data_IF_102290957070
#
_entry.id   IF_102290957070
#
_cell.length_a   1.000
_cell.length_b   1.000
_cell.length_c   1.000
_cell.angle_alpha   90.00
_cell.angle_beta   90.00
_cell.angle_gamma   90.00
#
_symmetry.space_group_name_H-M   'P 1'
#
loop_
_entity.id
_entity.type
_entity.pdbx_description
1 polymer ?
#
# COMPACT_ATOMS: atom_id res chain seq x y z
N UNK A 1 1.13 17.84 33.04
CA UNK A 1 1.82 16.52 32.33
C UNK A 1 2.96 17.30 32.23
N UNK A 2 4.24 15.92 32.37
CA UNK A 2 5.77 16.24 32.78
C UNK A 2 6.39 15.48 32.93
N UNK A 3 7.08 14.94 31.33
CA UNK A 3 7.46 14.07 30.90
C UNK A 3 9.37 14.27 30.25
N UNK A 4 10.53 13.71 30.63
CA UNK A 4 11.49 13.39 29.79
C UNK A 4 11.85 12.36 28.83
N UNK A 5 12.31 12.41 27.72
CA UNK A 5 12.58 10.90 27.25
C UNK A 5 13.55 11.64 25.59
N UNK A 6 13.54 10.24 24.92
CA UNK A 6 15.37 10.55 23.77
C UNK A 6 14.32 11.88 22.66
N UNK A 7 15.38 12.60 21.87
CA UNK A 7 14.27 13.35 21.06
C UNK A 7 14.09 12.24 19.49
N UNK A 8 15.21 11.57 19.23
CA UNK A 8 15.11 10.39 18.46
C UNK A 8 13.92 9.82 18.49
N UNK A 9 13.85 9.10 19.80
CA UNK A 9 12.43 8.11 19.79
C UNK A 9 11.39 8.73 19.46
N UNK A 10 11.42 10.16 19.97
CA UNK A 10 9.83 10.88 20.31
C UNK A 10 9.32 11.57 18.81
N UNK A 11 10.61 11.90 18.14
CA UNK A 11 10.58 12.30 16.65
C UNK A 11 10.07 10.93 15.92
N UNK A 12 10.42 9.86 16.22
CA UNK A 12 10.00 9.02 14.85
C UNK A 12 8.68 8.63 15.36
N UNK A 13 8.68 7.71 16.39
CA UNK A 13 7.24 7.76 16.77
C UNK A 13 5.78 9.07 16.49
N UNK A 14 6.47 10.59 16.57
CA UNK A 14 5.78 12.03 16.02
C UNK A 14 5.53 11.52 14.52
N UNK A 15 6.57 11.38 13.66
CA UNK A 15 6.56 10.89 12.18
C UNK A 15 5.87 9.95 11.97
N UNK A 16 5.44 8.88 12.56
CA UNK A 16 4.99 7.69 12.03
C UNK A 16 3.23 7.67 11.94
N UNK A 17 3.29 8.12 13.30
CA UNK A 17 1.55 8.41 14.18
C UNK A 17 0.92 9.62 13.22
N UNK A 18 1.86 10.52 12.42
CA UNK A 18 1.50 11.55 11.89
C UNK A 18 0.63 11.22 10.72
N UNK A 19 0.82 9.90 9.81
CA UNK A 19 0.30 9.16 8.79
C UNK A 19 -0.96 9.31 8.80
N UNK A 20 -1.37 8.97 10.16
CA UNK A 20 -3.01 8.60 10.40
C UNK A 20 -3.76 9.58 10.97
N UNK A 21 -2.95 11.07 10.96
CA UNK A 21 -3.35 12.48 11.01
C UNK A 21 -4.51 13.16 9.85
N UNK A 22 -5.92 13.58 10.04
CA UNK A 22 -6.43 14.24 8.68
C UNK A 22 -5.81 15.72 8.63
N UNK A 23 -5.67 16.22 7.49
CA UNK A 23 -5.27 17.26 7.26
C UNK A 23 -6.64 18.16 6.56
N UNK A 24 -8.03 17.96 6.72
CA UNK A 24 -8.98 18.24 6.42
C UNK A 24 -10.11 17.97 7.15
N UNK A 25 -10.51 18.50 8.05
CA UNK A 25 -11.45 17.76 8.93
C UNK A 25 -12.24 18.86 9.36
N UNK A 26 -13.82 18.44 9.70
CA UNK A 26 -14.58 19.47 10.29
C UNK A 26 -14.09 19.17 12.28
N UNK A 27 -13.32 18.63 12.59
CA UNK A 27 -12.45 17.91 13.94
C UNK A 27 -11.38 18.49 14.54
N UNK A 28 -11.08 19.64 15.30
CA UNK A 28 -9.85 20.00 14.93
C UNK A 28 -8.73 18.86 15.91
N UNK A 29 -9.56 18.30 16.90
CA UNK A 29 -8.82 17.22 17.14
C UNK A 29 -7.97 15.92 16.61
N UNK A 30 -8.85 15.86 15.76
CA UNK A 30 -7.82 14.47 14.76
C UNK A 30 -7.25 15.53 13.80
N UNK A 31 -6.73 16.60 13.80
CA UNK A 31 -5.58 17.51 13.01
C UNK A 31 -4.56 17.37 13.83
N UNK A 32 -4.27 16.69 14.69
CA UNK A 32 -3.28 16.56 16.08
C UNK A 32 -2.76 15.18 16.15
N UNK A 33 -1.69 14.97 17.29
CA UNK A 33 -1.39 13.72 17.74
C UNK A 33 -1.66 13.57 19.38
N UNK A 34 -2.47 12.93 20.49
CA UNK A 34 -2.85 13.00 21.45
C UNK A 34 -1.70 12.10 21.86
N UNK A 35 -0.92 12.60 23.03
CA UNK A 35 0.01 12.16 23.85
C UNK A 35 -0.92 11.81 25.24
N UNK A 36 -0.54 10.85 25.94
CA UNK A 36 -0.58 10.09 27.25
C UNK A 36 0.91 10.40 27.98
N UNK A 37 1.45 10.45 28.49
CA UNK A 37 2.06 10.42 29.89
C UNK A 37 1.72 9.79 30.90
N UNK A 38 1.76 8.21 31.25
CA UNK A 38 1.43 7.05 31.88
C UNK A 38 2.27 6.10 32.13
N UNK A 39 2.34 6.16 33.74
CA UNK A 39 3.21 4.55 33.99
C UNK A 39 4.79 4.82 33.35
N UNK A 40 5.58 5.51 33.30
CA UNK A 40 7.10 5.79 32.87
C UNK A 40 6.95 5.23 31.25
N UNK A 41 5.95 5.84 30.33
CA UNK A 41 6.03 5.78 29.26
C UNK A 41 4.93 7.10 28.41
N UNK A 42 5.50 6.35 27.10
CA UNK A 42 4.48 7.88 26.47
C UNK A 42 3.35 7.05 25.13
N UNK A 43 2.45 6.96 25.27
CA UNK A 43 1.29 6.69 24.57
C UNK A 43 1.21 7.79 23.24
N UNK A 44 1.44 7.43 21.82
CA UNK A 44 1.18 8.53 21.14
C UNK A 44 0.15 8.08 20.25
N UNK A 45 -0.79 9.03 19.68
CA UNK A 45 -1.87 8.56 19.04
C UNK A 45 -2.49 9.40 17.91
N UNK A 46 -2.38 9.13 16.47
CA UNK A 46 -2.95 10.19 15.48
C UNK A 46 -4.37 9.00 14.85
N UNK A 47 -5.34 9.45 14.72
CA UNK A 47 -6.30 9.22 13.94
C UNK A 47 -7.51 9.84 12.93
N UNK A 48 -8.10 9.58 11.43
CA UNK A 48 -8.48 10.73 11.34
C UNK A 48 -10.16 9.84 10.92
N UNK A 49 -10.11 9.24 12.33
CA UNK A 49 -11.59 8.11 11.79
C UNK A 49 -11.69 7.11 11.02
N UNK A 50 -11.08 6.89 9.85
CA UNK A 50 -10.94 5.86 9.24
C UNK A 50 -9.37 4.66 9.45
N UNK A 51 -8.05 5.53 9.88
CA UNK A 51 -7.08 4.67 10.35
C UNK A 51 -6.73 5.54 11.46
N UNK A 52 -6.02 4.67 12.49
CA UNK A 52 -5.42 5.09 13.41
C UNK A 52 -4.52 4.15 13.70
N UNK A 53 -3.11 5.13 14.26
CA UNK A 53 -2.26 4.40 14.15
C UNK A 53 -1.49 4.94 15.94
N UNK A 54 -1.22 4.03 16.60
CA UNK A 54 -1.20 4.37 18.20
C UNK A 54 0.43 3.52 18.48
N UNK A 55 1.41 3.91 19.21
CA UNK A 55 2.45 3.64 19.89
C UNK A 55 2.91 4.29 21.23
N UNK A 56 3.97 2.72 21.54
CA UNK A 56 4.34 4.06 23.20
C UNK A 56 5.79 3.83 23.41
N UNK A 57 6.26 4.67 23.94
CA UNK A 57 7.78 4.71 23.41
C UNK A 57 8.16 4.53 25.13
N UNK A 58 9.76 4.57 25.78
CA UNK A 58 9.76 4.96 27.65
C UNK A 58 9.74 6.33 27.11
N UNK A 59 9.55 6.48 28.88
CA UNK A 59 9.94 8.32 29.21
C UNK A 59 10.07 7.92 30.36
N UNK A 60 10.70 9.16 31.32
CA UNK A 60 10.73 9.43 32.30
C UNK A 60 10.23 10.41 32.63
N UNK A 61 8.67 9.91 33.47
CA UNK A 61 7.36 10.82 33.33
C UNK A 61 7.35 11.04 34.73
N UNK A 62 7.35 12.88 35.22
CA UNK A 62 7.17 13.12 36.46
C UNK A 62 5.95 13.50 37.06
N UNK A 63 5.22 14.04 36.04
CA UNK A 63 3.78 14.44 36.01
C UNK A 63 2.61 13.56 34.97
N UNK A 64 1.82 12.62 35.31
CA UNK A 64 0.94 11.97 34.19
C UNK A 64 -0.12 12.92 33.99
N UNK A 65 -0.59 12.66 32.84
CA UNK A 65 -1.07 13.64 31.83
C UNK A 65 -1.65 13.61 30.13
N UNK A 66 -2.54 13.96 29.65
CA UNK A 66 -2.96 14.32 28.24
C UNK A 66 -3.13 14.79 27.79
N UNK A 67 -2.50 15.63 26.60
CA UNK A 67 -2.83 16.66 25.46
C UNK A 67 -2.58 16.50 24.19
N UNK A 68 -3.45 16.93 23.39
CA UNK A 68 -3.49 17.11 21.86
C UNK A 68 -2.97 18.43 20.93
N UNK A 69 -1.79 17.96 20.39
CA UNK A 69 -0.73 18.92 19.85
C UNK A 69 -1.14 18.82 18.38
N UNK A 70 -1.31 20.09 17.43
CA UNK A 70 -1.40 19.87 16.02
C UNK A 70 -0.07 19.41 15.58
N UNK A 71 -0.40 17.81 14.88
CA UNK A 71 0.43 16.79 14.33
C UNK A 71 1.65 18.07 13.03
N UNK A 72 1.48 18.35 12.63
CA UNK A 72 2.16 19.09 11.61
C UNK A 72 3.19 19.75 12.08
N UNK A 73 2.71 20.98 13.21
CA UNK A 73 3.42 21.59 14.01
C UNK A 73 4.68 21.05 14.97
N UNK A 74 3.77 19.81 15.47
CA UNK A 74 4.99 18.76 16.59
C UNK A 74 5.97 18.47 15.82
N UNK A 75 5.49 17.56 14.96
CA UNK A 75 6.65 17.00 13.52
C UNK A 75 7.80 17.72 13.26
N UNK A 76 6.97 18.95 12.81
CA UNK A 76 8.23 19.65 12.22
C UNK A 76 9.27 20.47 13.19
N UNK A 77 8.70 20.89 14.84
CA UNK A 77 9.68 20.70 15.81
C UNK A 77 10.46 19.67 16.20
N UNK A 78 10.00 18.35 16.43
CA UNK A 78 11.02 17.43 16.51
C UNK A 78 11.93 17.12 15.74
N UNK A 79 11.86 17.43 14.23
CA UNK A 79 12.50 16.88 12.95
C UNK A 79 13.87 18.28 13.43
N UNK A 80 13.79 19.18 14.19
CA UNK A 80 14.01 20.28 14.59
C UNK A 80 15.22 20.67 15.55
N UNK A 81 15.13 19.54 16.56
CA UNK A 81 15.41 19.52 18.20
C UNK A 81 17.24 19.32 17.97
N UNK A 82 17.92 20.09 18.44
CA UNK A 82 19.28 19.61 19.01
C UNK A 82 19.94 19.18 19.84
N UNK A 83 19.15 19.11 20.58
CA UNK A 83 19.67 17.93 21.97
C UNK A 83 19.22 16.24 22.10
N UNK A 84 19.74 15.60 22.20
CA UNK A 84 19.58 13.99 22.51
C UNK A 84 18.29 13.75 23.34
N UNK A 85 17.89 14.77 24.14
CA UNK A 85 16.93 14.67 25.05
C UNK A 85 15.91 15.44 24.84
N UNK A 86 14.55 15.46 24.94
CA UNK A 86 13.11 16.62 25.20
C UNK A 86 12.30 16.38 26.01
N UNK A 87 12.55 17.78 27.56
CA UNK A 87 11.43 17.80 28.24
C UNK A 87 10.63 18.60 27.74
N UNK A 88 9.32 17.83 27.35
CA UNK A 88 7.60 18.71 27.57
C UNK A 88 6.77 18.55 28.80
N UNK A 89 6.24 19.91 29.27
CA UNK A 89 5.48 20.06 30.39
C UNK A 89 4.21 20.60 29.41
N UNK A 90 3.02 20.55 29.94
CA UNK A 90 1.93 21.02 30.07
C UNK A 90 1.29 21.51 31.17
N UNK A 91 0.73 22.79 31.10
CA UNK A 91 -0.13 23.35 32.12
C UNK A 91 -1.78 22.81 32.26
N UNK A 92 -2.32 23.81 33.05
CA UNK A 92 -4.05 23.20 33.08
C UNK A 92 -4.58 24.24 31.91
N UNK A 93 -3.95 24.91 31.51
CA UNK A 93 -4.41 25.94 30.44
C UNK A 93 -4.01 25.41 28.71
N UNK A 94 -3.52 24.39 28.77
CA UNK A 94 -3.23 23.32 27.61
C UNK A 94 -2.13 24.07 27.04
N UNK A 95 -1.14 24.70 27.46
CA UNK A 95 0.46 25.43 27.00
C UNK A 95 1.27 24.48 27.20
N UNK A 96 1.78 23.85 26.22
CA UNK A 96 2.74 23.10 26.14
C UNK A 96 3.91 23.38 25.94
N UNK A 97 5.02 23.51 26.60
CA UNK A 97 6.39 23.63 26.87
C UNK A 97 7.40 22.55 26.10
N UNK A 98 8.13 22.80 25.01
CA UNK A 98 9.19 21.61 24.47
C UNK A 98 10.56 22.67 24.31
N UNK A 99 11.58 21.88 25.66
CA UNK A 99 13.04 22.46 26.02
C UNK A 99 13.84 20.79 25.13
N UNK A 100 14.59 21.38 23.97
CA UNK A 100 15.92 20.42 23.79
C UNK A 100 17.12 21.55 23.93
N UNK A 101 18.50 20.98 24.08
CA UNK A 101 19.32 22.10 23.76
C UNK A 101 18.88 23.40 24.30
N UNK A 102 19.36 24.38 23.43
CA UNK A 102 19.39 25.74 23.54
C UNK A 102 17.72 25.85 23.04
N UNK A 103 17.01 25.27 21.95
CA UNK A 103 15.62 25.44 21.67
C UNK A 103 14.59 25.33 22.75
N UNK A 104 13.43 26.35 22.51
CA UNK A 104 12.58 25.89 23.49
C UNK A 104 11.50 26.97 22.79
N UNK A 105 10.28 25.65 22.53
CA UNK A 105 8.79 26.24 22.00
C UNK A 105 7.76 25.99 23.00
N UNK A 106 6.58 27.06 22.43
CA UNK A 106 5.49 26.92 23.35
C UNK A 106 4.22 26.92 22.82
N UNK A 107 3.43 25.69 22.72
CA UNK A 107 2.34 25.52 21.63
C UNK A 107 1.04 25.40 22.72
N UNK A 108 0.07 26.02 21.97
CA UNK A 108 -1.09 26.08 22.33
C UNK A 108 -1.69 24.51 21.94
N UNK A 109 -1.68 23.53 22.95
CA UNK A 109 -2.59 22.12 22.68
C UNK A 109 -4.07 22.63 23.12
N UNK A 110 -4.74 21.26 22.95
CA UNK A 110 -6.40 20.87 22.82
C UNK A 110 -6.57 20.00 24.37
N UNK A 111 -7.93 20.03 24.47
CA UNK A 111 -8.20 19.02 25.71
C UNK A 111 -8.11 16.95 24.90
N UNK A 112 -7.62 16.45 26.00
CA UNK A 112 -7.33 15.10 24.80
C UNK A 112 -8.79 14.39 24.86
N UNK A 113 -9.93 15.09 25.88
CA UNK A 113 -11.22 14.43 26.30
C UNK A 113 -11.93 14.94 24.62
N UNK A 114 -11.66 15.85 23.86
CA UNK A 114 -11.98 15.63 22.78
C UNK A 114 -11.62 14.87 21.72
N UNK A 115 -10.10 13.80 21.88
CA UNK A 115 -9.80 13.15 20.89
C UNK A 115 -10.93 12.05 20.31
N UNK A 116 -11.30 11.10 19.92
CA UNK A 116 -12.60 10.06 19.60
C UNK A 116 -11.42 8.71 19.84
N UNK A 117 -11.87 8.14 20.36
CA UNK A 117 -11.71 6.56 20.91
C UNK A 117 -10.96 6.04 19.85
N UNK A 118 -10.35 4.83 19.77
CA UNK A 118 -9.61 3.76 18.43
C UNK A 118 -10.77 3.21 18.48
N UNK A 119 -11.03 2.50 17.68
CA UNK A 119 -11.97 1.27 17.80
C UNK A 119 -11.22 0.16 18.04
N UNK A 120 -11.47 -0.54 19.25
CA UNK A 120 -11.46 -1.80 19.86
C UNK A 120 -11.91 -2.74 18.63
N UNK A 121 -10.74 -3.78 18.80
CA UNK A 121 -10.67 -5.44 17.54
C UNK A 121 -10.63 -6.44 18.78
N UNK A 122 -11.89 -7.19 18.70
CA UNK A 122 -11.41 -8.20 19.70
C UNK A 122 -12.38 -9.53 18.88
N UNK A 123 -11.80 -10.65 18.99
CA UNK A 123 -12.26 -11.91 18.67
C UNK A 123 -11.05 -12.27 17.05
N UNK A 124 -11.32 -13.79 17.08
CA UNK A 124 -11.02 -14.33 16.03
C UNK A 124 -9.21 -14.63 16.13
N UNK A 125 -8.89 -15.93 15.25
CA UNK A 125 -7.65 -15.99 15.38
C UNK A 125 -6.71 -14.91 14.68
N UNK A 126 -5.60 -14.70 15.56
CA UNK A 126 -4.80 -13.50 15.32
C UNK A 126 -3.90 -14.20 13.84
N UNK A 127 -4.01 -13.90 12.28
CA UNK A 127 -2.98 -14.12 11.32
C UNK A 127 -1.99 -13.86 11.41
N UNK A 128 -0.50 -14.48 11.65
CA UNK A 128 0.40 -14.19 11.82
C UNK A 128 1.24 -14.40 10.30
N UNK A 129 1.87 -13.11 9.52
CA UNK A 129 2.82 -13.02 8.56
C UNK A 129 4.18 -12.29 8.71
N UNK A 130 4.66 -13.28 8.12
CA UNK A 130 6.65 -12.37 7.88
C UNK A 130 6.37 -11.06 7.24
N UNK A 131 6.84 -10.05 8.04
CA UNK A 131 6.71 -8.82 7.28
C UNK A 131 7.43 -8.54 5.90
N UNK A 132 8.24 -9.32 5.30
CA UNK A 132 8.43 -9.00 4.41
C UNK A 132 7.72 -9.53 3.21
N UNK A 133 7.20 -10.90 3.53
CA UNK A 133 6.30 -11.57 2.56
C UNK A 133 4.97 -10.78 2.61
N UNK A 134 4.43 -10.34 3.64
CA UNK A 134 3.25 -9.32 3.15
C UNK A 134 3.02 -8.35 2.61
N UNK A 135 4.53 -7.60 3.24
CA UNK A 135 5.00 -6.15 2.48
C UNK A 135 5.25 -6.60 0.55
N UNK A 136 6.01 -7.58 0.44
CA UNK A 136 5.49 -7.87 -0.85
C UNK A 136 4.68 -8.40 -1.73
N UNK A 137 3.24 -9.17 -0.93
CA UNK A 137 2.41 -9.13 -1.24
C UNK A 137 1.21 -8.17 -1.65
N UNK A 138 1.68 -7.27 -0.78
CA UNK A 138 1.17 -6.01 -0.73
C UNK A 138 1.47 -4.76 -2.19
N UNK A 139 2.70 -4.83 -2.34
CA UNK A 139 3.68 -4.36 -3.41
C UNK A 139 2.90 -4.89 -4.53
N UNK A 140 3.38 -6.20 -4.86
CA UNK A 140 2.67 -7.02 -6.44
C UNK A 140 0.81 -6.73 -6.20
N UNK A 141 0.08 -6.27 -5.22
CA UNK A 141 -1.13 -5.89 -5.90
C UNK A 141 -1.71 -4.59 -5.76
N UNK A 142 -1.35 -3.28 -4.85
CA UNK A 142 -1.50 -2.49 -4.81
C UNK A 142 -1.64 -1.29 -5.86
N UNK A 143 -0.92 -1.71 -7.04
CA UNK A 143 -0.94 -0.96 -8.23
C UNK A 143 -2.12 -0.83 -9.03
N UNK A 144 -2.81 -1.89 -8.63
CA UNK A 144 -3.84 -2.67 -9.45
C UNK A 144 -5.37 -2.15 -9.03
N UNK A 145 -4.91 -1.36 -7.83
CA UNK A 145 -6.50 -0.92 -7.09
C UNK A 145 -7.50 -0.01 -7.89
N UNK A 146 -7.95 0.46 -7.81
CA UNK A 146 -9.02 1.92 -8.19
C UNK A 146 -8.48 2.84 -7.32
N UNK A 147 -8.24 4.02 -8.14
CA UNK A 147 -7.67 5.49 -7.64
C UNK A 147 -9.17 6.09 -7.22
N UNK A 148 -10.24 6.00 -8.38
CA UNK A 148 -11.50 6.45 -8.03
C UNK A 148 -12.36 5.54 -8.69
N UNK A 149 -13.52 5.04 -7.97
CA UNK A 149 -14.23 3.87 -8.33
C UNK A 149 -15.66 4.25 -7.74
N UNK A 150 -16.66 4.54 -8.17
CA UNK A 150 -18.06 4.09 -7.69
C UNK A 150 -18.24 3.24 -6.88
N UNK A 151 -17.87 2.03 -7.20
CA UNK A 151 -17.62 0.70 -5.84
C UNK A 151 -16.25 0.62 -5.30
N UNK A 152 -16.68 1.14 -4.40
CA UNK A 152 -15.62 1.32 -3.02
C UNK A 152 -14.63 0.76 -2.63
N UNK A 153 -15.15 -0.59 -2.80
CA UNK A 153 -14.46 -1.68 -2.38
C UNK A 153 -13.41 -2.20 -3.39
N UNK A 154 -13.12 -1.61 -4.75
CA UNK A 154 -12.10 -2.09 -5.65
C UNK A 154 -10.77 -0.25 -5.31
N UNK A 155 -11.43 0.37 -4.28
CA UNK A 155 -9.99 1.18 -3.82
C UNK A 155 -9.07 0.37 -2.74
N UNK A 156 -9.57 -0.75 -2.37
CA UNK A 156 -8.58 -1.39 -1.28
C UNK A 156 -8.30 -3.07 -2.14
N UNK A 157 -7.76 -3.27 -1.11
CA UNK A 157 -7.15 -5.30 -1.64
C UNK A 157 -7.76 -6.15 -0.83
N UNK A 158 -8.77 -6.87 -1.67
CA UNK A 158 -9.20 -8.07 -0.92
C UNK A 158 -7.79 -8.70 -0.40
N UNK A 159 -7.99 -9.41 0.95
CA UNK A 159 -7.26 -10.54 1.41
C UNK A 159 -8.64 -11.74 1.81
N UNK A 160 -8.05 -12.87 0.73
CA UNK A 160 -9.03 -14.09 1.02
C UNK A 160 -8.14 -15.44 1.31
N UNK A 161 -8.35 -15.53 2.61
CA UNK A 161 -7.79 -16.73 3.41
C UNK A 161 -8.80 -17.92 3.54
N UNK A 162 -7.95 -19.18 3.01
CA UNK A 162 -8.80 -20.17 2.51
C UNK A 162 -7.52 -21.59 2.86
N UNK A 163 -8.31 -22.34 4.26
CA UNK A 163 -7.18 -22.90 4.64
C UNK A 163 -5.99 -22.46 4.96
N UNK A 164 -5.15 -22.86 4.52
CA UNK A 164 -3.15 -21.99 4.53
C UNK A 164 -2.49 -21.19 3.59
N UNK A 165 -3.79 -21.23 2.73
CA UNK A 165 -3.80 -19.99 1.71
C UNK A 165 -4.15 -18.79 1.68
N UNK A 166 -3.29 -17.33 1.78
CA UNK A 166 -3.46 -15.90 1.55
C UNK A 166 -3.66 -15.79 0.10
N UNK A 167 -4.62 -15.22 -0.17
CA UNK A 167 -4.54 -14.88 -1.38
C UNK A 167 -4.82 -12.90 -1.13
N UNK A 168 -3.95 -11.93 -1.99
CA UNK A 168 -4.39 -10.57 -1.77
C UNK A 168 -5.17 -10.33 -3.69
N UNK A 169 -6.25 -10.01 -3.77
CA UNK A 169 -6.18 -9.33 -5.09
C UNK A 169 -6.86 -8.07 -4.86
N UNK A 170 -6.73 -7.16 -5.70
CA UNK A 170 -6.61 -6.14 -6.24
C UNK A 170 -7.19 -5.77 -8.08
N UNK A 171 -8.27 -4.89 -8.32
CA UNK A 171 -8.74 -4.92 -9.67
C UNK A 171 -9.10 -3.16 -9.66
N UNK A 172 -9.13 -2.66 -11.04
CA UNK A 172 -9.56 -1.57 -11.25
C UNK A 172 -10.50 -1.68 -12.52
N UNK A 173 -11.14 -2.85 -12.72
CA UNK A 173 -11.73 -2.53 -14.19
C UNK A 173 -10.85 -2.66 -15.27
N UNK A 174 -9.63 -2.68 -15.20
CA UNK A 174 -8.63 -2.68 -16.91
C UNK A 174 -7.55 -3.72 -16.19
N UNK A 175 -7.18 -3.76 -14.80
CA UNK A 175 -6.19 -4.47 -14.42
C UNK A 175 -6.72 -5.55 -13.31
N UNK A 176 -6.09 -6.50 -12.63
CA UNK A 176 -6.46 -7.43 -11.92
C UNK A 176 -4.90 -8.06 -11.42
N UNK A 177 -4.43 -7.65 -10.38
CA UNK A 177 -3.46 -8.13 -9.80
C UNK A 177 -3.83 -9.13 -8.52
N UNK A 178 -3.49 -10.46 -8.58
CA UNK A 178 -3.56 -11.91 -7.72
C UNK A 178 -2.00 -12.11 -6.83
N UNK A 179 -1.84 -12.51 -5.51
CA UNK A 179 -0.82 -12.69 -5.34
C UNK A 179 -1.04 -13.70 -3.92
N UNK A 180 -0.56 -15.04 -4.22
CA UNK A 180 -0.58 -15.65 -3.01
C UNK A 180 0.49 -16.66 -2.68
N UNK A 181 0.16 -16.50 -1.12
CA UNK A 181 1.36 -17.15 -0.20
C UNK A 181 0.66 -18.31 0.49
N UNK A 182 1.75 -18.95 1.21
CA UNK A 182 1.32 -19.78 2.22
C UNK A 182 1.45 -19.66 3.46
N UNK A 183 0.46 -19.82 4.91
CA UNK A 183 0.56 -18.94 5.80
C UNK A 183 0.10 -20.20 6.57
N UNK A 184 0.47 -19.68 8.31
CA UNK A 184 0.21 -20.87 8.77
C UNK A 184 -0.85 -20.29 10.19
N UNK A 185 -2.03 -21.02 9.57
CA UNK A 185 -3.27 -20.27 9.75
C UNK A 185 -4.21 -21.68 10.17
N UNK A 186 -4.60 -21.13 11.78
CA UNK A 186 -5.65 -22.59 11.81
C UNK A 186 -7.04 -21.93 12.08
N UNK A 187 -7.37 -20.64 11.55
CA UNK A 187 -9.08 -20.21 11.84
C UNK A 187 -9.89 -20.72 10.71
N UNK A 188 -11.05 -20.21 10.91
CA UNK A 188 -11.92 -20.40 9.74
C UNK A 188 -12.26 -19.37 8.01
N UNK A 189 -12.01 -19.92 7.31
CA UNK A 189 -11.98 -19.26 6.17
C UNK A 189 -12.64 -17.91 6.40
N UNK A 190 -12.06 -16.41 5.95
CA UNK A 190 -12.42 -15.34 6.19
C UNK A 190 -11.49 -14.53 4.87
N UNK A 191 -12.77 -13.48 4.67
CA UNK A 191 -12.37 -12.62 3.65
C UNK A 191 -12.67 -10.99 3.87
N UNK A 192 -11.98 -10.19 3.71
CA UNK A 192 -12.01 -8.85 4.15
C UNK A 192 -11.08 -8.07 3.11
N UNK A 193 -11.62 -6.97 2.97
CA UNK A 193 -11.10 -5.77 2.64
C UNK A 193 -10.42 -4.28 2.71
N UNK A 194 -8.98 -4.41 2.90
CA UNK A 194 -8.15 -3.34 3.60
C UNK A 194 -7.70 -2.14 2.16
N UNK A 195 -8.26 -0.96 2.94
CA UNK A 195 -8.13 0.03 2.20
C UNK A 195 -6.94 0.33 1.97
N UNK A 196 -6.44 0.54 0.22
CA UNK A 196 -4.99 0.83 -0.04
C UNK A 196 -4.13 1.71 0.74
N UNK A 197 -4.98 2.94 1.20
CA UNK A 197 -4.25 4.06 1.96
C UNK A 197 -4.10 3.14 3.12
N UNK A 198 -4.50 2.72 3.63
CA UNK A 198 -4.09 1.95 5.02
C UNK A 198 -2.71 0.98 4.71
N UNK A 199 -2.77 0.26 3.38
CA UNK A 199 -1.77 -0.96 3.28
C UNK A 199 -0.14 -0.03 3.03
N UNK A 200 -0.18 0.98 2.21
CA UNK A 200 0.40 2.20 1.61
C UNK A 200 1.42 2.38 3.09
N UNK A 201 0.59 3.00 4.38
CA UNK A 201 1.02 3.23 5.35
C UNK A 201 1.13 2.28 5.92
N UNK A 202 1.34 1.18 6.24
CA UNK A 202 1.57 -0.25 6.65
C UNK A 202 2.59 -0.63 6.30
N UNK A 203 2.97 -0.83 5.11
CA UNK A 203 3.93 -1.02 4.12
C UNK A 203 5.42 -0.16 4.34
N UNK A 204 4.80 1.41 5.37
CA UNK A 204 6.28 2.14 5.50
C UNK A 204 6.73 1.80 6.95
N UNK A 205 5.68 1.30 8.14
CA UNK A 205 5.80 0.86 9.41
C UNK A 205 6.97 -0.57 9.15
N UNK A 206 6.21 -1.60 8.34
CA UNK A 206 7.51 -2.74 8.48
C UNK A 206 8.84 -2.90 8.19
N UNK A 207 9.45 -3.39 8.79
CA UNK A 207 10.72 -3.98 8.23
C UNK A 207 11.29 -4.18 7.14
N UNK A 208 12.40 -4.47 6.64
CA UNK A 208 12.64 -5.92 5.75
C UNK A 208 13.64 -7.09 6.40
N UNK A 209 13.48 -6.85 7.62
CA UNK A 209 13.75 -8.07 8.26
C UNK A 209 13.20 -9.05 8.71
N UNK A 210 13.33 -10.64 9.30
CA UNK A 210 12.53 -11.47 9.70
C UNK A 210 11.57 -11.25 10.64
N UNK A 211 11.00 -10.11 10.68
CA UNK A 211 9.83 -9.95 12.00
C UNK A 211 8.64 -9.91 11.42
N UNK A 212 7.97 -10.48 12.48
CA UNK A 212 5.82 -10.37 11.99
C UNK A 212 5.53 -9.59 12.21
N UNK A 213 4.33 -9.49 11.49
CA UNK A 213 3.10 -8.86 11.65
C UNK A 213 2.05 -9.41 12.08
N UNK A 214 0.60 -8.91 13.58
CA UNK A 214 0.12 -9.80 13.67
C UNK A 214 -1.43 -9.20 13.05
N UNK A 215 -2.43 -9.95 12.84
CA UNK A 215 -3.23 -9.31 11.82
C UNK A 215 -4.44 -9.76 13.19
N UNK A 216 -5.84 -9.05 13.72
CA UNK A 216 -6.77 -9.13 13.79
C UNK A 216 -7.94 -8.50 13.36
N UNK A 217 -8.90 -9.38 12.98
CA UNK A 217 -9.59 -9.07 12.03
C UNK A 217 -11.10 -9.00 12.60
N UNK A 218 -11.75 -7.64 12.93
CA UNK A 218 -12.78 -7.84 13.74
C UNK A 218 -14.15 -7.46 12.04
N UNK A 219 -15.06 -7.46 12.44
CA UNK A 219 -16.60 -7.01 11.78
C UNK A 219 -16.27 -5.82 10.74
N UNK A 220 -15.83 -4.66 11.28
CA UNK A 220 -15.47 -3.63 10.50
C UNK A 220 -13.96 -3.04 10.62
N UNK A 221 -13.60 -3.75 11.27
CA UNK A 221 -12.48 -3.04 11.31
C UNK A 221 -10.93 -4.44 11.55
N UNK A 222 -10.10 -3.65 11.59
CA UNK A 222 -8.86 -4.52 11.22
C UNK A 222 -7.82 -3.92 12.23
N UNK A 223 -7.07 -4.60 12.94
CA UNK A 223 -5.78 -4.34 13.60
C UNK A 223 -4.52 -5.07 13.16
N UNK A 224 -3.44 -4.22 12.74
CA UNK A 224 -1.89 -4.67 12.92
C UNK A 224 -1.38 -4.56 13.64
N UNK A 225 -0.34 -5.35 14.05
CA UNK A 225 0.59 -5.46 15.27
C UNK A 225 1.89 -5.65 14.69
N UNK A 226 2.42 -4.08 14.71
CA UNK A 226 4.07 -4.00 13.96
C UNK A 226 5.12 -3.57 14.75
N UNK A 227 5.85 -4.49 15.44
CA UNK A 227 6.57 -3.99 16.55
C UNK A 227 6.41 -3.11 17.78
N UNK A 228 6.16 -2.25 18.12
CA UNK A 228 5.70 -1.16 18.85
C UNK A 228 4.59 -0.49 18.74
N UNK A 229 4.58 -0.67 16.92
CA UNK A 229 3.10 0.10 16.27
C UNK A 229 1.75 -0.52 16.27
N UNK A 230 0.67 -0.35 16.68
CA UNK A 230 -0.78 -0.83 16.80
C UNK A 230 -1.38 0.15 15.36
N UNK A 231 -2.10 -0.68 14.70
CA UNK A 231 -2.75 0.05 13.45
C UNK A 231 -4.13 -0.43 13.41
N UNK A 232 -4.90 0.36 13.44
CA UNK A 232 -6.33 0.13 13.25
C UNK A 232 -6.97 0.48 11.74
N UNK A 233 -7.76 0.06 11.21
CA UNK A 233 -8.22 0.66 9.61
C UNK A 233 -9.63 0.20 9.86
N UNK A 234 -10.30 0.80 9.41
CA UNK A 234 -11.69 0.61 8.55
C UNK A 234 -11.93 -0.46 7.79
N UNK A 235 -12.71 -1.18 7.52
CA UNK A 235 -12.54 -2.07 6.39
C UNK A 235 -13.50 -1.63 4.83
N UNK A 236 -13.05 -2.10 4.03
CA UNK A 236 -14.28 -1.53 3.35
C UNK A 236 -15.45 -2.68 3.13
N UNK A 237 -16.86 -2.65 3.17
CA UNK A 237 -17.67 -3.45 3.03
C UNK A 237 -18.27 -3.46 1.82
N UNK A 238 -19.12 -4.13 1.32
CA UNK A 238 -19.54 -4.42 0.06
C UNK A 238 -19.65 -5.64 -0.82
N UNK A 239 -19.92 -6.06 -1.84
CA UNK A 239 -19.44 -7.29 -3.13
C UNK A 239 -18.14 -6.69 -3.77
N UNK A 240 -17.11 -7.78 -3.74
CA UNK A 240 -16.01 -7.48 -4.45
C UNK A 240 -16.57 -8.43 -5.81
N UNK A 241 -15.68 -8.11 -6.84
CA UNK A 241 -16.05 -8.81 -8.00
C UNK A 241 -15.07 -10.13 -8.39
N UNK A 242 -16.15 -10.93 -8.79
CA UNK A 242 -16.05 -12.30 -9.02
C UNK A 242 -14.95 -12.07 -10.14
N UNK A 243 -13.54 -12.04 -9.78
CA UNK A 243 -12.28 -11.83 -10.81
C UNK A 243 -11.83 -13.01 -11.79
N UNK A 244 -12.55 -14.15 -10.89
CA UNK A 244 -11.98 -15.62 -11.64
C UNK A 244 -12.51 -15.71 -12.94
N UNK A 245 -13.62 -15.18 -13.20
CA UNK A 245 -14.97 -14.85 -14.43
C UNK A 245 -13.73 -14.20 -15.51
N UNK A 246 -13.10 -12.91 -14.74
CA UNK A 246 -12.18 -12.51 -15.80
C UNK A 246 -10.88 -12.98 -16.61
N UNK A 247 -10.45 -14.31 -15.72
CA UNK A 247 -9.50 -14.84 -16.21
C UNK A 247 -9.64 -16.10 -17.60
N UNK A 248 -9.21 -15.62 -18.48
CA UNK A 248 -9.10 -16.39 -19.73
C UNK A 248 -9.19 -17.88 -19.51
N UNK A 249 -9.49 -18.96 -19.87
CA UNK A 249 -10.04 -20.24 -19.38
C UNK A 249 -8.90 -20.92 -20.42
N UNK A 250 -8.81 -20.69 -21.60
CA UNK A 250 -8.12 -20.91 -22.76
C UNK A 250 -7.02 -20.05 -23.08
N UNK A 251 -5.67 -20.75 -23.91
CA UNK A 251 -4.69 -19.62 -24.03
C UNK A 251 -4.19 -20.65 -25.48
N UNK A 252 -3.84 -19.52 -26.10
CA UNK A 252 -3.41 -19.85 -27.89
C UNK A 252 -1.65 -19.60 -28.06
N UNK A 253 -1.61 -19.03 -27.07
CA UNK A 253 -0.04 -18.45 -27.40
C UNK A 253 0.52 -18.21 -25.53
N UNK A 254 1.85 -18.74 -25.94
CA UNK A 254 2.70 -18.46 -24.69
C UNK A 254 3.73 -18.02 -25.34
N UNK A 255 4.16 -16.86 -23.91
CA UNK A 255 5.67 -16.06 -24.45
C UNK A 255 6.46 -16.44 -22.67
N UNK A 256 7.57 -16.71 -23.38
CA UNK A 256 8.59 -16.38 -22.16
C UNK A 256 9.49 -15.05 -22.80
N UNK A 257 10.03 -14.28 -21.93
CA UNK A 257 10.32 -12.96 -21.87
C UNK A 257 11.29 -12.42 -20.79
N UNK A 258 12.93 -11.92 -21.22
CA UNK A 258 12.96 -11.61 -19.76
C UNK A 258 12.21 -9.76 -19.23
N UNK A 259 12.34 -10.37 -17.91
CA UNK A 259 11.14 -9.13 -17.68
C UNK A 259 11.87 -7.82 -17.70
N UNK A 260 13.05 -7.61 -17.44
CA UNK A 260 14.11 -5.97 -17.91
C UNK A 260 13.98 -5.32 -19.20
N UNK A 261 14.11 -6.62 -19.86
CA UNK A 261 13.90 -6.04 -21.39
C UNK A 261 13.06 -5.49 -21.77
N UNK A 262 11.66 -6.61 -21.27
CA UNK A 262 10.56 -6.12 -21.99
C UNK A 262 10.06 -4.73 -21.15
N UNK A 263 10.36 -4.23 -20.19
CA UNK A 263 10.21 -3.14 -19.72
C UNK A 263 10.74 -2.19 -19.88
N UNK A 264 12.39 -2.20 -20.53
CA UNK A 264 12.99 -1.21 -21.79
C UNK A 264 12.69 -0.91 -22.72
N UNK A 265 11.63 -1.80 -23.45
CA UNK A 265 11.54 -1.61 -24.64
C UNK A 265 10.01 -1.37 -24.79
N UNK A 266 9.11 -1.65 -23.60
CA UNK A 266 7.86 -0.32 -23.29
C UNK A 266 8.26 1.06 -23.27
N UNK A 267 9.40 1.08 -22.65
CA UNK A 267 9.53 2.37 -21.83
C UNK A 267 10.06 3.05 -22.61
N UNK A 268 11.26 2.55 -23.87
CA UNK A 268 11.30 2.70 -25.15
C UNK A 268 10.39 3.38 -26.13
N UNK A 269 9.65 2.37 -26.54
CA UNK A 269 8.33 2.73 -27.38
C UNK A 269 7.34 3.56 -26.91
N UNK A 270 7.04 3.89 -25.69
CA UNK A 270 6.05 4.39 -25.10
C UNK A 270 6.63 6.17 -24.89
N UNK A 271 8.17 6.65 -25.09
CA UNK A 271 8.58 7.81 -24.85
C UNK A 271 7.94 8.78 -25.77
N UNK A 272 7.29 8.72 -27.06
CA UNK A 272 6.12 9.44 -27.20
C UNK A 272 4.53 9.70 -27.35
N UNK A 273 4.05 8.73 -26.38
CA UNK A 273 2.76 8.60 -25.77
C UNK A 273 2.91 9.47 -24.72
N UNK A 274 1.73 10.81 -24.91
CA UNK A 274 1.55 11.53 -24.37
C UNK A 274 0.30 11.04 -23.09
N UNK A 275 0.60 11.35 -21.61
CA UNK A 275 -0.48 10.97 -20.68
C UNK A 275 -2.18 11.96 -21.51
N UNK A 276 -1.96 12.96 -22.01
CA UNK A 276 -3.10 13.50 -23.11
C UNK A 276 -4.02 12.13 -24.00
N UNK A 277 -2.97 11.81 -24.95
CA UNK A 277 -3.88 11.66 -26.15
C UNK A 277 -3.92 9.58 -25.71
N UNK A 278 -3.42 8.97 -24.53
CA UNK A 278 -3.13 8.08 -24.23
C UNK A 278 -3.28 6.87 -25.29
N UNK A 279 -2.52 7.11 -26.47
CA UNK A 279 -2.32 5.80 -27.60
C UNK A 279 -1.83 4.70 -26.94
N UNK A 280 -2.46 3.46 -27.76
CA UNK A 280 -1.99 2.35 -26.72
C UNK A 280 -0.59 1.92 -27.31
N UNK A 281 0.20 1.14 -26.41
CA UNK A 281 1.31 0.63 -26.97
C UNK A 281 0.64 -0.84 -28.13
N UNK A 282 1.03 -0.95 -29.54
CA UNK A 282 0.54 -2.16 -30.16
C UNK A 282 1.75 -2.75 -29.91
N UNK A 283 1.78 -4.32 -29.51
CA UNK A 283 2.55 -5.61 -29.33
C UNK A 283 2.33 -6.74 -30.36
N UNK A 284 3.14 -7.26 -30.92
CA UNK A 284 3.19 -7.85 -32.21
C UNK A 284 4.14 -9.08 -31.38
N UNK A 285 3.37 -10.24 -31.11
CA UNK A 285 3.49 -11.82 -30.71
C UNK A 285 4.40 -12.83 -31.95
N UNK A 286 5.52 -12.58 -32.32
CA UNK A 286 5.12 -13.89 -33.63
C UNK A 286 6.92 -14.05 -34.06
N UNK A 287 7.12 -14.84 -34.21
CA UNK A 287 8.70 -15.31 -34.59
C UNK A 287 9.95 -15.50 -34.06
N UNK A 288 9.67 -15.89 -32.74
CA UNK A 288 10.49 -15.46 -31.21
C UNK A 288 11.32 -13.84 -30.97
N UNK A 289 9.91 -13.10 -31.56
CA UNK A 289 9.92 -12.05 -30.84
C UNK A 289 8.93 -10.92 -30.64
N UNK A 290 8.91 -10.51 -29.60
CA UNK A 290 7.66 -9.52 -29.23
C UNK A 290 8.59 -7.76 -30.11
N UNK A 291 7.90 -7.54 -30.71
CA UNK A 291 7.83 -6.10 -31.71
C UNK A 291 7.16 -5.19 -31.27
N UNK A 292 7.44 -4.14 -30.19
CA UNK A 292 6.50 -2.77 -30.16
C UNK A 292 6.33 -1.88 -31.01
N UNK A 293 5.36 -1.15 -30.81
CA UNK A 293 5.38 0.39 -31.87
C UNK A 293 4.55 0.94 -31.29
N UNK A 294 4.37 2.29 -31.18
CA UNK A 294 3.48 3.48 -31.30
C UNK A 294 3.57 4.69 -32.11
N UNK A 295 2.09 4.88 -32.30
CA UNK A 295 1.94 5.85 -33.12
C UNK A 295 1.44 7.26 -32.72
N UNK A 296 1.66 8.26 -32.67
CA UNK A 296 1.01 9.81 -32.16
C UNK A 296 0.96 10.78 -33.03
N UNK A 297 0.69 11.80 -32.82
CA UNK A 297 0.39 13.28 -33.89
C UNK A 297 2.04 13.78 -33.94
N UNK A 298 2.98 13.56 -32.82
CA UNK A 298 4.81 13.24 -32.63
C UNK A 298 5.51 12.32 -33.75
N UNK A 299 4.77 11.41 -34.17
CA UNK A 299 5.70 10.60 -35.21
C UNK A 299 5.22 9.20 -34.66
N UNK A 300 6.30 7.99 -34.82
CA UNK A 300 6.32 6.71 -34.83
C UNK A 300 7.52 6.55 -34.28
N UNK A 301 7.52 5.43 -32.89
CA UNK A 301 8.39 4.78 -32.44
C UNK A 301 8.27 3.38 -32.80
N UNK A 302 9.19 2.54 -32.55
CA UNK A 302 9.23 1.27 -32.81
C UNK A 302 10.31 0.16 -31.69
N UNK A 303 10.21 -0.51 -31.06
CA UNK A 303 11.45 -2.01 -30.36
C UNK A 303 10.76 -3.06 -30.33
N UNK A 304 11.54 -3.89 -29.88
CA UNK A 304 11.61 -5.20 -30.37
C UNK A 304 12.62 -6.20 -29.14
N UNK A 305 12.03 -6.94 -28.52
CA UNK A 305 12.65 -8.00 -27.65
C UNK A 305 12.34 -9.50 -27.69
N UNK A 306 13.91 -10.18 -27.76
CA UNK A 306 13.67 -11.72 -27.69
C UNK A 306 12.72 -12.22 -27.03
N UNK A 307 11.72 -13.44 -27.29
CA UNK A 307 11.21 -13.93 -25.96
C UNK A 307 10.94 -15.73 -27.03
N UNK A 308 10.79 -16.52 -25.75
CA UNK A 308 10.48 -17.78 -26.96
C UNK A 308 8.95 -17.65 -26.66
N UNK A 309 8.14 -17.58 -28.25
CA UNK A 309 6.75 -17.45 -27.92
C UNK A 309 6.27 -19.22 -28.94
N UNK A 310 5.52 -19.75 -27.88
CA UNK A 310 4.55 -21.18 -28.38
C UNK A 310 3.01 -20.91 -28.91
N UNK A 311 2.62 -21.10 -29.79
CA UNK A 311 1.40 -20.73 -30.47
C UNK A 311 1.11 -20.09 -31.72
N UNK A 312 0.32 -19.30 -31.94
CA UNK A 312 -0.23 -18.61 -32.98
C UNK A 312 0.47 -17.19 -32.53
N UNK A 313 0.47 -16.72 -34.14
CA UNK A 313 0.79 -15.04 -33.76
C UNK A 313 -0.18 -13.80 -33.07
N UNK A 314 -0.13 -13.34 -32.40
CA UNK A 314 -0.79 -12.28 -32.05
C UNK A 314 -0.31 -10.90 -31.95
N UNK A 315 -1.57 -10.25 -32.84
CA UNK A 315 -1.20 -8.62 -32.42
C UNK A 315 -2.51 -8.33 -31.55
N UNK A 316 -1.99 -7.07 -30.59
CA UNK A 316 -2.43 -6.59 -29.29
C UNK A 316 -2.39 -5.55 -28.81
N UNK A 317 -2.90 -4.21 -28.76
CA UNK A 317 -2.70 -3.49 -27.71
C UNK A 317 -3.06 -3.39 -26.57
N UNK A 318 -1.90 -2.51 -26.05
CA UNK A 318 -2.55 -2.28 -24.21
C UNK A 318 -2.11 -0.43 -23.68
N UNK A 319 -2.41 -0.59 -22.84
CA UNK A 319 -1.64 0.66 -22.02
C UNK A 319 -0.75 0.17 -21.61
N UNK A 320 0.10 1.16 -21.82
CA UNK A 320 1.80 1.15 -21.43
C UNK A 320 1.80 1.13 -20.00
N UNK A 321 1.22 1.73 -19.49
CA UNK A 321 1.58 1.97 -18.21
C UNK A 321 1.00 0.86 -17.04
N UNK A 322 -0.45 0.37 -17.62
CA UNK A 322 -1.11 -1.25 -17.22
C UNK A 322 0.13 -2.33 -17.28
N UNK A 323 0.55 -2.43 -18.33
CA UNK A 323 1.67 -3.11 -18.78
C UNK A 323 2.92 -3.16 -17.74
N UNK A 324 3.74 -1.80 -17.93
CA UNK A 324 4.69 -1.88 -17.07
C UNK A 324 4.45 -2.27 -15.59
N UNK A 325 3.26 -1.30 -14.98
CA UNK A 325 3.32 -1.37 -13.55
C UNK A 325 3.29 -3.15 -13.18
N UNK A 326 2.63 -3.80 -14.06
CA UNK A 326 2.42 -5.10 -13.64
C UNK A 326 3.65 -5.73 -14.08
N UNK A 327 4.61 -5.51 -14.88
CA UNK A 327 6.19 -6.22 -14.87
C UNK A 327 7.19 -5.31 -13.89
N UNK A 328 6.80 -4.02 -13.32
CA UNK A 328 7.84 -3.79 -12.43
C UNK A 328 7.79 -4.49 -11.15
N UNK A 329 6.41 -5.37 -10.85
CA UNK A 329 6.50 -5.54 -9.61
C UNK A 329 6.31 -7.37 -9.63
N UNK A 330 6.77 -7.63 -10.44
CA UNK A 330 6.95 -9.32 -10.61
C UNK A 330 8.15 -9.88 -10.01
N UNK A 331 9.10 -8.89 -10.05
CA UNK A 331 10.62 -9.22 -9.28
C UNK A 331 11.33 -11.02 -9.35
N UNK A 332 10.86 -10.70 -10.88
CA UNK A 332 11.49 -12.13 -12.06
C UNK A 332 12.01 -11.76 -12.90
N UNK A 333 13.28 -12.40 -13.04
CA UNK A 333 14.06 -12.13 -14.26
C UNK A 333 13.43 -12.64 -15.18
N UNK A 334 12.69 -13.31 -15.68
CA UNK A 334 11.77 -13.74 -16.78
C UNK A 334 10.27 -13.45 -16.61
N UNK A 335 9.35 -13.62 -16.68
CA UNK A 335 7.92 -14.00 -17.21
C UNK A 335 6.95 -14.66 -18.04
N UNK A 336 6.57 -15.12 -18.11
CA UNK A 336 5.36 -15.92 -18.76
C UNK A 336 4.25 -15.42 -18.87
N UNK A 337 3.91 -15.21 -20.18
CA UNK A 337 2.71 -14.32 -20.68
C UNK A 337 1.74 -15.23 -21.30
N UNK A 338 0.39 -15.88 -21.19
CA UNK A 338 -0.62 -16.42 -21.51
C UNK A 338 -1.54 -15.36 -22.61
N UNK A 339 -1.59 -15.61 -23.62
CA UNK A 339 -2.71 -14.99 -24.65
C UNK A 339 -3.20 -15.72 -25.00
N UNK A 340 -4.50 -15.16 -25.51
CA UNK A 340 -5.55 -16.04 -26.25
C UNK A 340 -6.10 -14.99 -27.61
N UNK A 341 -5.74 -14.89 -28.75
CA UNK A 341 -5.60 -13.55 -29.49
C UNK A 341 -6.02 -11.99 -29.13
N UNK A 342 -6.55 -11.25 -30.12
CA UNK A 342 -5.97 -9.73 -30.18
C UNK A 342 -7.10 -9.33 -29.16
N UNK A 343 -8.67 -9.94 -28.54
CA UNK A 343 -9.57 -9.10 -27.93
C UNK A 343 -9.51 -9.51 -26.25
N UNK A 344 -8.56 -10.54 -25.74
CA UNK A 344 -8.31 -10.94 -24.51
C UNK A 344 -7.30 -10.77 -23.90
N UNK A 345 -7.30 -10.10 -22.82
CA UNK A 345 -6.44 -10.19 -21.66
C UNK A 345 -5.21 -10.68 -21.54
N UNK A 346 -3.85 -9.60 -21.87
CA UNK A 346 -2.97 -10.56 -21.40
C UNK A 346 -2.73 -11.40 -20.07
N UNK A 347 -2.23 -12.18 -19.27
CA UNK A 347 -2.07 -12.88 -17.99
C UNK A 347 -0.49 -12.73 -18.03
N UNK A 348 -0.25 -12.59 -16.87
CA UNK A 348 1.21 -12.33 -16.77
C UNK A 348 1.58 -13.44 -15.43
N UNK A 349 2.48 -14.32 -15.38
CA UNK A 349 2.90 -15.05 -14.75
C UNK A 349 4.59 -15.43 -14.16
N UNK A 350 5.07 -16.08 -13.01
CA UNK A 350 6.13 -16.27 -13.12
C UNK A 350 6.86 -17.15 -13.94
N UNK A 351 7.71 -16.81 -13.94
CA UNK A 351 8.40 -18.29 -14.48
C UNK A 351 7.96 -19.88 -14.36
N UNK A 352 7.95 -20.10 -13.10
CA UNK A 352 7.53 -21.25 -12.06
C UNK A 352 6.61 -20.90 -11.41
N UNK A 353 5.74 -22.25 -11.19
CA UNK A 353 4.48 -22.25 -10.16
C UNK A 353 3.51 -20.82 -10.95
N UNK A 354 2.91 -20.32 -9.77
CA UNK A 354 1.75 -19.21 -9.48
C UNK A 354 1.27 -18.92 -8.38
N UNK A 355 2.66 -18.29 -7.79
CA UNK A 355 2.63 -17.03 -6.74
C UNK A 355 1.99 -15.47 -6.88
N UNK A 356 2.08 -15.52 -8.57
CA UNK A 356 1.21 -14.31 -8.62
C UNK A 356 0.30 -14.72 -10.11
N UNK A 357 -0.19 -13.75 -10.21
CA UNK A 357 -1.20 -13.69 -11.64
C UNK A 357 -1.78 -12.12 -11.58
N UNK A 358 -1.14 -12.00 -12.45
CA UNK A 358 -1.73 -10.12 -13.05
C UNK A 358 -1.98 -10.51 -14.90
N UNK A 359 -3.31 -9.53 -14.96
CA UNK A 359 -4.05 -9.61 -15.88
C UNK A 359 -4.00 -8.06 -16.17
N UNK A 360 -4.35 -7.90 -17.69
CA UNK A 360 -4.42 -6.19 -18.48
C UNK A 360 -5.17 -6.80 -19.82
N UNK A 361 -6.49 -5.91 -19.53
CA UNK A 361 -6.94 -5.41 -20.60
C UNK A 361 -6.23 -5.22 -21.84
N UNK A 362 -6.85 -5.55 -22.98
CA UNK A 362 -6.73 -4.78 -24.36
C UNK A 362 -6.88 -3.69 -24.46
N UNK A 363 -6.59 -2.94 -25.57
CA UNK A 363 -6.80 -1.83 -25.94
C UNK A 363 -7.38 -1.82 -27.54
N UNK A 364 -8.34 -1.37 -27.99
CA UNK A 364 -8.50 -1.45 -29.74
C UNK A 364 -7.65 -0.67 -30.20
N UNK A 365 -6.71 -0.84 -30.91
CA UNK A 365 -5.54 -0.55 -32.11
C UNK A 365 -6.82 0.08 -33.03
N UNK A 366 -6.73 1.36 -33.40
CA UNK A 366 -7.29 1.78 -35.11
C UNK A 366 -6.48 1.66 -35.72
N UNK A 367 -7.03 0.75 -36.38
CA UNK A 367 -7.04 0.12 -38.38
C UNK A 367 -6.77 1.39 -39.19
N UNK A 368 -6.10 1.99 -39.50
CA UNK A 368 -5.94 2.75 -40.56
C UNK A 368 -6.69 2.78 -41.53
#
# INVERSE_FOLDING_TARGET
MKFVCGTAELSEACLNVQRAVSTKTSIPAVEGILIKAVSGQLILTGYDLELGINTAIKATVEEEGSIIINARILCDIMRKLPGENVRFESDARLLASIVSGNAKYSLIGMSAEEYPELPSVSGGYPIVINQGVLKDMVRQTIFAVAVNDSKIVHTGVKFDISGNILKLIAIDGFRLAVRKENIDYSGDDISFIVPAKTLSEIMKLMNDDDGTISLGVGKRHIVFEIGSYSVVSRLLEGEFLNYESAIPPKCTTRVRVNTRDMINSIDRASLIISEKYKSPIKCVFADNMIRLSSVTSLGTASDSVSAEIDGDDVEIGFNNKYLTDALRVADTDEVNFKLNGSVSPIIILPPEGDSFLFLVLPVRIKTE
#
